data_IF_501212962172
#
_entry.id   IF_501212962172
#
_cell.length_a   1.000
_cell.length_b   1.000
_cell.length_c   1.000
_cell.angle_alpha   90.00
_cell.angle_beta   90.00
_cell.angle_gamma   90.00
#
_symmetry.space_group_name_H-M   'P 1'
#
loop_
_entity.id
_entity.type
_entity.pdbx_description
1 polymer ?
#
# COMPACT_ATOMS: atom_id res chain seq x y z
N UNK A 1 -18.29 -3.75 -15.86
CA UNK A 1 -17.18 -3.10 -15.49
C UNK A 1 -17.62 -1.90 -14.15
N UNK A 2 -17.44 -1.50 -13.21
CA UNK A 2 -18.19 -0.33 -12.04
C UNK A 2 -16.90 0.91 -12.94
N UNK A 3 -17.80 2.10 -12.47
CA UNK A 3 -17.27 3.00 -12.46
C UNK A 3 -17.59 4.13 -11.62
N UNK A 4 -16.97 5.52 -11.68
CA UNK A 4 -17.51 6.92 -10.93
C UNK A 4 -16.66 6.71 -9.58
N UNK A 5 -16.65 7.96 -8.83
CA UNK A 5 -15.28 7.89 -7.93
C UNK A 5 -15.40 6.97 -6.92
N UNK A 6 -14.54 6.85 -5.74
CA UNK A 6 -14.86 6.30 -4.55
C UNK A 6 -16.08 6.30 -3.84
N UNK A 7 -16.50 5.38 -3.38
CA UNK A 7 -17.52 5.32 -2.93
C UNK A 7 -17.68 5.66 -1.21
N UNK A 8 -17.23 6.63 -1.12
CA UNK A 8 -17.07 7.62 0.47
C UNK A 8 -17.76 6.99 1.56
N UNK A 9 -19.05 7.10 1.04
CA UNK A 9 -19.98 6.26 2.67
C UNK A 9 -19.43 5.30 3.08
N UNK A 10 -18.53 3.90 2.22
CA UNK A 10 -18.43 2.84 2.75
C UNK A 10 -17.13 3.13 3.94
N UNK A 11 -16.12 4.36 4.20
CA UNK A 11 -16.14 4.76 4.95
C UNK A 11 -16.48 5.02 6.50
N UNK A 12 -17.67 5.31 6.33
CA UNK A 12 -18.73 5.63 7.91
C UNK A 12 -19.09 4.64 8.79
N UNK A 13 -18.99 3.14 8.22
CA UNK A 13 -19.46 2.16 8.92
C UNK A 13 -17.97 1.16 9.08
N UNK A 14 -17.94 1.66 10.56
CA UNK A 14 -16.46 0.83 11.05
C UNK A 14 -16.68 -0.44 11.59
N UNK A 15 -17.71 -1.08 10.29
CA UNK A 15 -17.60 -2.80 10.51
C UNK A 15 -16.85 -3.65 9.57
N UNK A 16 -16.63 -2.50 8.35
CA UNK A 16 -16.06 -3.57 7.18
C UNK A 16 -14.96 -3.67 7.72
N UNK A 17 -14.05 -4.92 7.47
CA UNK A 17 -12.24 -5.70 7.29
C UNK A 17 -12.08 -5.33 6.05
N UNK A 18 -12.74 -5.69 5.34
CA UNK A 18 -11.81 -5.96 3.76
C UNK A 18 -12.67 -5.51 2.95
N UNK A 19 -12.30 -4.28 2.26
CA UNK A 19 -12.69 -3.54 1.06
C UNK A 19 -11.96 -3.66 -0.21
N UNK A 20 -12.37 -4.73 -1.00
CA UNK A 20 -11.95 -4.58 -2.65
C UNK A 20 -12.86 -3.60 -3.55
N UNK A 21 -11.94 -2.91 -4.21
CA UNK A 21 -12.27 -2.18 -5.66
C UNK A 21 -11.80 -2.56 -6.39
N UNK A 22 -10.81 -3.47 -6.62
CA UNK A 22 -9.85 -3.97 -7.38
C UNK A 22 -10.11 -4.32 -9.48
N UNK A 23 -9.37 -4.05 -10.49
CA UNK A 23 -9.98 -4.59 -11.46
C UNK A 23 -11.77 -3.50 -12.10
N UNK A 24 -11.61 -2.66 -12.04
CA UNK A 24 -12.87 -1.42 -12.61
C UNK A 24 -12.55 -0.23 -12.69
N UNK A 25 -13.03 0.63 -13.14
CA UNK A 25 -13.03 2.18 -13.92
C UNK A 25 -13.12 2.93 -12.72
N UNK A 26 -12.78 2.83 -12.01
CA UNK A 26 -13.14 3.65 -10.52
C UNK A 26 -12.56 4.94 -10.47
N UNK A 27 -12.47 6.14 -10.60
CA UNK A 27 -11.78 7.50 -10.59
C UNK A 27 -11.84 8.59 -10.13
N UNK A 28 -11.01 9.72 -10.31
CA UNK A 28 -11.62 10.48 -8.99
C UNK A 28 -10.14 10.56 -8.01
N UNK A 29 -10.30 10.88 -6.74
CA UNK A 29 -9.43 11.00 -5.56
C UNK A 29 -9.90 10.26 -4.51
N UNK A 30 -8.91 9.65 -4.04
CA UNK A 30 -9.44 8.59 -2.69
C UNK A 30 -9.51 9.84 -1.85
N UNK A 31 -10.51 9.90 -1.11
CA UNK A 31 -10.63 11.02 0.22
C UNK A 31 -10.37 10.53 1.38
N UNK A 32 -10.00 11.60 1.84
CA UNK A 32 -9.11 12.03 2.91
C UNK A 32 -9.45 11.47 4.47
N UNK A 33 -11.78 11.22 4.13
CA UNK A 33 -12.22 10.69 5.26
C UNK A 33 -11.79 9.29 5.44
N UNK A 34 -11.22 8.76 4.54
CA UNK A 34 -10.64 7.22 4.33
C UNK A 34 -10.00 7.09 5.77
N UNK A 35 -9.12 8.23 6.76
CA UNK A 35 -8.31 8.13 7.87
C UNK A 35 -9.58 7.46 8.92
N UNK A 36 -10.77 7.69 9.02
CA UNK A 36 -11.81 7.38 10.03
C UNK A 36 -12.33 6.41 9.64
N UNK A 37 -12.30 5.58 8.53
CA UNK A 37 -12.72 3.78 8.89
C UNK A 37 -11.54 2.99 9.37
N UNK A 38 -11.62 2.74 10.35
CA UNK A 38 -10.66 2.58 11.24
C UNK A 38 -10.57 0.67 11.32
N UNK A 39 -11.16 0.37 10.86
CA UNK A 39 -11.44 -1.03 10.79
C UNK A 39 -10.91 -2.14 9.84
N UNK A 40 -10.50 -1.33 8.70
CA UNK A 40 -9.96 -2.33 7.70
C UNK A 40 -8.53 -2.82 8.32
N UNK A 41 -8.44 -4.27 7.87
CA UNK A 41 -7.50 -4.73 7.54
C UNK A 41 -7.17 -5.19 6.19
N UNK A 42 -7.61 -5.06 5.21
CA UNK A 42 -6.88 -4.71 3.67
C UNK A 42 -8.04 -4.19 2.61
N UNK A 43 -7.15 -3.04 2.24
CA UNK A 43 -7.44 -2.29 1.32
C UNK A 43 -6.58 -2.76 -0.30
N UNK A 44 -7.81 -2.66 -0.97
CA UNK A 44 -7.63 -3.26 -2.35
C UNK A 44 -7.90 -2.45 -3.27
N UNK A 45 -7.64 -1.52 -4.52
CA UNK A 45 -8.06 -0.67 -5.49
C UNK A 45 -7.30 -0.52 -6.29
N UNK A 46 -6.18 -1.55 -6.65
CA UNK A 46 -5.43 -1.74 -8.04
C UNK A 46 -6.37 -1.99 -9.27
N UNK A 47 -5.71 -1.22 -10.24
CA UNK A 47 -6.33 -1.51 -11.61
C UNK A 47 -7.65 -0.77 -11.81
N UNK A 48 -7.17 0.40 -11.68
CA UNK A 48 -8.41 1.63 -11.44
C UNK A 48 -7.33 2.71 -12.29
N UNK A 49 -8.56 3.84 -12.46
CA UNK A 49 -7.88 5.04 -12.84
C UNK A 49 -8.21 6.33 -11.73
N UNK A 50 -7.68 5.88 -10.50
CA UNK A 50 -7.57 6.72 -9.34
C UNK A 50 -6.62 7.86 -9.72
N UNK A 51 -6.58 8.95 -9.41
CA UNK A 51 -5.93 10.40 -9.46
C UNK A 51 -5.50 11.19 -8.69
N UNK A 52 -4.82 11.71 -8.20
CA UNK A 52 -4.19 12.80 -7.42
C UNK A 52 -3.52 12.21 -6.12
N UNK A 53 -3.24 12.72 -5.08
CA UNK A 53 -2.39 12.18 -3.78
C UNK A 53 -2.95 10.70 -3.30
N UNK A 54 -2.11 10.06 -2.86
CA UNK A 54 -2.55 8.69 -2.02
C UNK A 54 -3.17 9.60 -0.23
N UNK A 55 -4.13 8.82 -0.27
CA UNK A 55 -4.36 9.80 1.61
C UNK A 55 -3.53 8.85 2.16
N UNK A 56 -2.48 9.68 2.68
CA UNK A 56 -1.59 9.92 3.94
C UNK A 56 -2.33 8.88 4.83
N UNK A 57 -3.78 8.95 5.29
CA UNK A 57 -4.47 8.77 6.36
C UNK A 57 -4.38 7.41 6.24
N UNK A 58 -4.43 6.34 5.32
CA UNK A 58 -4.50 5.07 5.25
C UNK A 58 -3.44 4.03 5.60
N UNK A 59 -2.21 4.79 5.86
CA UNK A 59 -0.98 4.45 6.05
C UNK A 59 -0.88 4.66 7.85
N UNK A 60 -2.03 4.91 8.41
CA UNK A 60 -2.00 5.06 10.03
C UNK A 60 -3.09 4.58 10.31
N UNK A 61 -3.85 3.82 9.68
CA UNK A 61 -5.16 2.82 10.26
C UNK A 61 -4.64 2.14 11.14
N UNK A 62 -5.21 1.86 11.82
CA UNK A 62 -4.45 0.51 13.20
C UNK A 62 -4.48 -0.49 12.84
N UNK A 63 -5.52 -1.09 11.80
CA UNK A 63 -5.92 -2.39 11.90
C UNK A 63 -5.28 -2.94 10.31
N UNK A 64 -4.88 -2.03 9.25
CA UNK A 64 -4.31 -2.08 7.96
C UNK A 64 -3.32 -2.88 8.10
N UNK A 65 -3.11 -4.07 6.99
CA UNK A 65 -2.38 -5.43 7.33
C UNK A 65 -2.19 -5.45 5.35
N UNK A 66 -3.02 -4.97 4.34
CA UNK A 66 -2.71 -5.24 2.98
C UNK A 66 -3.24 -3.69 2.38
N UNK A 67 -2.37 -3.18 1.70
CA UNK A 67 -2.80 -2.20 0.74
C UNK A 67 -1.98 -2.44 -0.69
N UNK A 68 -2.99 -2.79 -1.51
CA UNK A 68 -2.45 -2.68 -3.15
C UNK A 68 -3.58 -1.27 -3.48
N UNK A 69 -2.65 -0.59 -4.09
CA UNK A 69 -2.82 0.44 -5.33
C UNK A 69 -2.00 0.66 -6.11
N UNK A 70 -1.13 -0.31 -6.47
CA UNK A 70 -0.50 -0.34 -7.94
C UNK A 70 -1.57 -0.25 -9.55
N UNK A 71 -1.23 0.56 -10.25
CA UNK A 71 -1.35 0.12 -11.73
C UNK A 71 -2.94 1.48 -11.33
N UNK A 72 -2.97 2.91 -11.03
CA UNK A 72 -3.34 4.12 -10.76
C UNK A 72 -2.83 4.94 -11.45
N UNK A 73 -3.03 6.23 -11.25
CA UNK A 73 -2.76 7.57 -11.69
C UNK A 73 -2.52 8.64 -10.67
N UNK A 74 -2.09 7.67 -9.33
CA UNK A 74 -1.57 8.31 -8.27
C UNK A 74 -0.66 9.33 -8.36
N UNK A 75 -0.50 10.66 -7.57
CA UNK A 75 0.92 11.49 -7.64
C UNK A 75 1.42 11.07 -6.22
N UNK A 76 2.39 11.44 -6.37
CA UNK A 76 3.11 11.30 -5.01
C UNK A 76 4.01 10.34 -4.54
N UNK A 77 5.17 10.12 -3.61
CA UNK A 77 5.84 9.55 -3.22
C UNK A 77 5.13 8.45 -2.35
N UNK A 78 5.58 7.72 -1.69
CA UNK A 78 4.90 6.25 -0.79
C UNK A 78 5.68 6.78 0.44
N UNK A 79 4.69 7.48 1.34
CA UNK A 79 5.39 7.95 2.19
C UNK A 79 6.72 7.41 3.31
N UNK A 80 7.65 8.25 3.22
CA UNK A 80 8.77 7.56 4.14
C UNK A 80 8.85 6.40 5.31
N UNK A 81 7.46 6.87 6.04
CA UNK A 81 6.97 6.12 6.72
C UNK A 81 6.99 4.35 6.46
N UNK A 82 6.24 4.01 5.11
CA UNK A 82 6.10 2.90 4.66
C UNK A 82 7.02 2.56 3.91
N UNK A 83 8.12 3.16 3.56
CA UNK A 83 9.47 3.24 2.39
C UNK A 83 10.13 2.67 3.77
N UNK A 84 9.93 2.93 4.95
CA UNK A 84 11.29 2.30 5.90
C UNK A 84 10.78 1.59 7.04
N UNK A 85 9.53 0.97 6.36
CA UNK A 85 8.30 -0.35 6.94
C UNK A 85 9.02 -1.20 5.85
N UNK A 86 9.15 -1.08 4.77
CA UNK A 86 9.63 -1.97 3.69
C UNK A 86 10.51 -2.58 3.44
N UNK A 87 11.80 -1.51 3.89
CA UNK A 87 13.28 -1.47 3.96
C UNK A 87 13.43 -2.64 5.46
N UNK A 88 12.64 -2.06 6.42
CA UNK A 88 12.89 -3.39 7.11
C UNK A 88 12.48 -4.55 7.57
N UNK A 89 11.40 -4.78 6.87
CA UNK A 89 11.07 -5.97 6.36
C UNK A 89 12.17 -6.77 5.06
N UNK A 90 12.65 -6.20 4.57
CA UNK A 90 13.46 -6.36 3.77
C UNK A 90 14.77 -6.76 4.23
N UNK A 91 15.91 -6.01 5.33
CA UNK A 91 16.61 -6.14 6.00
C UNK A 91 16.45 -7.40 6.87
N UNK A 92 14.94 -7.57 7.52
CA UNK A 92 14.42 -8.96 8.59
C UNK A 92 14.71 -9.96 7.56
N UNK A 93 14.30 -9.75 6.43
CA UNK A 93 14.45 -11.28 5.66
C UNK A 93 16.12 -11.52 4.97
N UNK A 94 16.98 -10.55 4.63
CA UNK A 94 18.10 -10.82 4.35
C UNK A 94 19.02 -11.21 5.70
N UNK A 95 18.59 -10.47 6.93
CA UNK A 95 19.19 -11.11 8.12
C UNK A 95 18.90 -12.58 8.29
N UNK A 96 17.53 -13.00 8.23
CA UNK A 96 17.03 -14.44 8.45
C UNK A 96 17.71 -15.30 7.33
N UNK A 97 18.22 -14.70 5.98
CA UNK A 97 18.84 -15.57 5.00
C UNK A 97 20.10 -16.00 5.29
N UNK A 98 20.54 -14.88 5.65
CA UNK A 98 22.56 -14.75 6.16
C UNK A 98 22.74 -15.69 7.62
N UNK A 99 21.52 -16.00 8.56
CA UNK A 99 21.75 -16.62 9.59
C UNK A 99 21.74 -18.17 9.49
N UNK A 100 21.14 -18.81 8.25
CA UNK A 100 21.09 -20.01 7.29
C UNK A 100 22.47 -20.23 6.59
N UNK A 101 23.10 -19.56 6.44
CA UNK A 101 24.50 -19.48 5.59
C UNK A 101 25.65 -18.73 6.36
N UNK A 102 26.58 -19.25 7.24
CA UNK A 102 28.38 -18.78 7.30
C UNK A 102 28.49 -18.75 5.64
N UNK A 103 29.74 -17.92 5.88
CA UNK A 103 30.61 -17.69 4.19
C UNK A 103 29.98 -16.58 3.72
N UNK A 104 30.25 -15.39 4.45
CA UNK A 104 31.16 -14.33 3.80
C UNK A 104 31.24 -13.68 2.02
N UNK A 105 29.92 -14.05 1.49
CA UNK A 105 29.85 -13.49 -0.16
C UNK A 105 28.76 -12.37 -0.08
N UNK A 106 28.20 -12.42 0.82
CA UNK A 106 26.76 -11.66 0.89
C UNK A 106 27.03 -9.82 0.97
N UNK A 107 28.14 -9.35 1.01
CA UNK A 107 27.82 -7.76 0.80
C UNK A 107 27.80 -6.72 -0.50
N UNK A 108 27.72 -7.95 -1.78
CA UNK A 108 27.56 -7.10 -2.94
C UNK A 108 26.73 -7.16 -3.66
N UNK A 109 25.35 -7.74 -3.07
CA UNK A 109 24.17 -7.72 -4.46
C UNK A 109 22.57 -7.18 -3.89
N UNK A 110 22.73 -6.57 -3.04
CA UNK A 110 20.85 -6.42 -2.76
C UNK A 110 20.97 -4.91 -3.05
N UNK A 111 21.71 -4.21 -3.49
CA UNK A 111 21.96 -3.14 -4.04
C UNK A 111 21.12 -2.53 -5.22
N UNK A 112 21.06 -3.46 -6.13
CA UNK A 112 20.53 -3.36 -7.18
C UNK A 112 19.16 -2.88 -7.19
N UNK A 113 18.72 -1.94 -7.22
CA UNK A 113 17.84 -1.31 -7.87
C UNK A 113 16.86 -2.21 -8.46
N UNK A 114 15.72 -2.18 -7.85
CA UNK A 114 14.48 -2.16 -9.38
C UNK A 114 13.23 -1.64 -8.97
N UNK A 115 13.57 -0.21 -8.60
CA UNK A 115 12.37 0.27 -8.76
C UNK A 115 12.72 1.59 -9.93
N UNK A 116 12.53 0.87 -11.22
CA UNK A 116 12.19 2.25 -12.06
C UNK A 116 10.85 2.29 -12.30
N UNK A 117 10.73 4.01 -11.64
CA UNK A 117 10.13 3.90 -11.91
C UNK A 117 8.58 4.73 -13.18
#
# INVERSE_FOLDING_TARGET
MLSGAFPDGVCIGNGLISLSLHTNLFNGSLPDAIRRYRSPEIFQVQNNEFRGNFPSGLWSLPKIKIIRAKSNQFLGEIPDLVSMALSWNSLEKTKKKNRRRGDLESLELSLNLHLRY
#
